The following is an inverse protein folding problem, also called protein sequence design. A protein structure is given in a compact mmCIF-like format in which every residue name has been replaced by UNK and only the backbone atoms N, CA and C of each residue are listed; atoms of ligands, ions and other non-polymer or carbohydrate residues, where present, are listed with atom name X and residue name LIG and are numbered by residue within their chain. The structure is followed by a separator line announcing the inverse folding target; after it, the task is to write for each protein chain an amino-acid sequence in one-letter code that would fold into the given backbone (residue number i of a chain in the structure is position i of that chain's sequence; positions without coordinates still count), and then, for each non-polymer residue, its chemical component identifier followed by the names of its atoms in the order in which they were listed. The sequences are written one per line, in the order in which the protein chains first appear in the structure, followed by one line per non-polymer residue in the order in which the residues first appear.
data_IF_536059718688
#
_entry.id   IF_536059718688
#
_cell.length_a   1.000
_cell.length_b   1.000
_cell.length_c   1.000
_cell.angle_alpha   90.00
_cell.angle_beta   90.00
_cell.angle_gamma   90.00
#
_symmetry.space_group_name_H-M   'P 1'
#
loop_
_entity.id
_entity.type
_entity.pdbx_description
1 polymer ?
#
# COMPACT_ATOMS: atom_id res chain seq x y z
N UNK A 1 12.69 -5.23 11.78
CA UNK A 1 11.04 -5.35 11.83
C UNK A 1 10.58 -4.76 13.05
N UNK A 2 11.27 -5.17 14.11
CA UNK A 2 10.53 -4.59 15.60
C UNK A 2 10.52 -2.89 15.88
N UNK A 3 10.98 -2.03 15.14
CA UNK A 3 11.06 -0.91 15.06
C UNK A 3 9.69 -0.33 14.17
N UNK A 4 9.50 -1.17 13.41
CA UNK A 4 8.21 -0.62 12.41
C UNK A 4 6.65 -0.21 13.21
N UNK A 5 5.85 0.86 12.73
CA UNK A 5 5.27 1.51 13.83
C UNK A 5 4.05 0.96 12.57
N UNK A 6 2.58 0.56 13.41
CA UNK A 6 1.75 -0.22 12.67
C UNK A 6 0.81 0.88 12.93
N UNK A 7 -0.28 1.65 12.12
CA UNK A 7 -1.74 2.41 12.45
C UNK A 7 -2.62 1.43 12.56
N UNK A 8 -3.45 0.85 13.31
CA UNK A 8 -4.73 0.28 13.23
C UNK A 8 -5.65 1.91 13.26
N UNK A 9 -6.91 1.43 12.31
CA UNK A 9 -7.93 2.51 12.08
C UNK A 9 -9.08 1.77 12.14
N UNK A 10 -10.07 1.44 13.18
CA UNK A 10 -10.83 0.92 13.32
C UNK A 10 -12.11 1.69 14.49
N UNK A 11 -13.36 2.15 14.39
CA UNK A 11 -14.26 2.32 14.98
C UNK A 11 -14.57 1.40 16.27
N UNK A 12 -14.29 -0.11 15.99
CA UNK A 12 -14.50 -1.08 16.51
C UNK A 12 -13.49 -1.53 17.92
N UNK A 13 -13.84 -0.74 18.97
CA UNK A 13 -12.36 -1.07 19.86
C UNK A 13 -12.23 -2.33 19.99
N UNK A 14 -13.24 -3.06 20.29
CA UNK A 14 -12.66 -4.92 20.60
C UNK A 14 -11.84 -5.10 19.08
N UNK A 15 -11.98 -4.80 18.02
CA UNK A 15 -11.12 -5.90 16.87
C UNK A 15 -9.62 -4.65 16.94
N UNK A 16 -9.56 -3.37 17.31
CA UNK A 16 -8.42 -2.43 17.51
C UNK A 16 -7.68 -2.97 18.78
N UNK A 17 -8.33 -3.63 19.80
CA UNK A 17 -7.70 -4.29 21.24
C UNK A 17 -6.78 -5.49 20.65
N UNK A 18 -8.03 -6.26 19.74
CA UNK A 18 -7.53 -7.56 19.59
C UNK A 18 -6.27 -7.56 18.40
N UNK A 19 -6.19 -6.92 17.69
CA UNK A 19 -5.38 -7.06 17.09
C UNK A 19 -3.95 -5.50 17.67
N UNK A 20 -4.08 -5.21 17.98
CA UNK A 20 -2.84 -4.35 19.21
C UNK A 20 -2.20 -5.83 19.51
N UNK A 21 -3.34 -6.53 20.44
CA UNK A 21 -2.78 -7.48 21.61
C UNK A 21 -1.75 -8.59 20.39
N UNK A 22 -2.69 -8.55 19.16
CA UNK A 22 -1.64 -9.99 18.43
C UNK A 22 -0.48 -9.40 17.91
N UNK A 23 -0.37 -8.27 17.62
CA UNK A 23 0.39 -7.38 16.70
C UNK A 23 2.27 -7.31 18.32
N UNK A 24 1.69 -6.79 18.93
CA UNK A 24 2.48 -6.82 20.64
C UNK A 24 3.29 -7.64 20.79
N UNK A 25 2.37 -9.36 20.55
CA UNK A 25 2.86 -10.35 21.06
C UNK A 25 4.12 -10.76 20.11
N UNK A 26 3.93 -10.26 18.80
CA UNK A 26 4.53 -10.73 17.83
C UNK A 26 5.74 -9.91 17.76
N UNK A 27 6.00 -9.23 18.44
CA UNK A 27 7.22 -8.16 18.76
C UNK A 27 7.36 -6.79 17.74
N UNK A 28 6.10 -6.57 17.54
CA UNK A 28 5.66 -4.75 17.08
C UNK A 28 5.78 -4.19 18.45
N UNK A 29 6.79 -3.10 18.22
CA UNK A 29 6.63 -2.13 19.69
C UNK A 29 5.99 -1.32 19.77
N UNK A 30 5.66 -0.23 18.40
CA UNK A 30 5.03 0.64 18.33
C UNK A 30 3.61 0.71 17.21
N UNK A 31 2.70 0.51 18.21
CA UNK A 31 0.77 0.47 17.90
C UNK A 31 0.37 1.30 17.93
N UNK A 32 0.01 2.22 16.93
CA UNK A 32 -0.77 3.50 17.10
C UNK A 32 -2.23 3.16 16.62
N UNK A 33 -3.35 3.83 17.22
CA UNK A 33 -4.77 3.75 16.96
C UNK A 33 -5.30 5.23 16.86
N UNK A 34 -6.18 4.35 15.76
CA UNK A 34 -7.04 5.61 15.45
C UNK A 34 -8.53 5.13 15.84
N UNK A 35 -9.91 5.53 16.05
CA UNK A 35 -11.27 5.36 15.81
C UNK A 35 -11.85 6.03 14.76
N UNK A 36 -11.44 6.99 14.19
CA UNK A 36 -12.13 7.65 12.96
C UNK A 36 -11.03 7.79 12.20
N UNK A 37 -11.45 8.69 10.89
CA UNK A 37 -10.65 9.26 9.54
C UNK A 37 -10.04 10.06 9.42
N UNK A 38 -10.15 11.49 11.21
CA UNK A 38 -9.93 12.69 11.15
C UNK A 38 -8.47 11.95 12.05
N UNK A 39 -8.78 11.13 13.17
CA UNK A 39 -7.61 11.20 13.85
C UNK A 39 -6.78 10.48 13.09
N UNK A 40 -6.52 10.01 12.50
CA UNK A 40 -5.78 8.81 11.37
C UNK A 40 -5.27 9.67 10.72
N UNK A 41 -5.78 10.64 9.76
CA UNK A 41 -5.46 11.97 9.12
C UNK A 41 -4.46 13.07 10.05
N UNK A 42 -4.59 12.85 11.24
CA UNK A 42 -3.46 13.39 12.45
C UNK A 42 -2.17 12.70 12.59
N UNK A 43 -2.79 11.22 13.05
CA UNK A 43 -1.41 10.63 13.28
C UNK A 43 -0.94 10.45 12.04
N UNK A 44 -0.99 10.62 10.87
CA UNK A 44 -0.04 9.63 9.45
C UNK A 44 0.54 11.58 9.14
N UNK A 45 -0.34 12.87 9.88
CA UNK A 45 0.73 13.79 9.40
C UNK A 45 1.80 14.26 10.71
N UNK A 46 1.41 13.93 11.97
CA UNK A 46 3.07 13.71 12.96
C UNK A 46 3.39 12.84 13.13
N UNK A 47 3.40 11.59 12.42
CA UNK A 47 3.89 10.13 13.01
C UNK A 47 4.70 9.77 12.13
N UNK A 48 5.78 9.04 11.50
CA UNK A 48 6.21 8.42 10.76
C UNK A 48 5.22 6.56 11.34
N UNK A 49 4.38 6.38 9.83
CA UNK A 49 3.66 5.33 9.96
C UNK A 49 4.72 3.69 8.96
N UNK A 50 4.77 3.00 8.55
CA UNK A 50 5.02 1.97 8.15
C UNK A 50 4.17 1.18 6.96
N UNK A 51 3.34 0.93 8.13
CA UNK A 51 1.45 0.49 7.70
C UNK A 51 0.58 0.96 8.35
N UNK A 52 -0.61 0.72 7.39
CA UNK A 52 -2.32 1.04 8.23
C UNK A 52 -2.69 0.49 7.60
N UNK A 53 -3.58 -0.66 8.58
CA UNK A 53 -4.38 -1.06 8.51
C UNK A 53 -6.20 -0.09 8.66
N UNK A 54 -6.79 -0.24 7.82
CA UNK A 54 -7.53 0.51 7.82
C UNK A 54 -9.22 -0.24 7.91
N UNK A 55 -9.62 0.44 8.26
CA UNK A 55 -11.41 -0.44 8.01
C UNK A 55 -12.23 0.73 7.47
N UNK A 56 -12.68 -0.36 6.02
CA UNK A 56 -13.73 0.63 5.13
C UNK A 56 -15.25 1.28 5.78
N UNK A 57 -15.59 0.49 6.73
CA UNK A 57 -16.73 0.93 7.25
C UNK A 57 -16.61 1.67 8.27
N UNK A 58 -16.36 2.88 8.54
CA UNK A 58 -16.46 3.71 9.67
C UNK A 58 -17.51 4.82 9.76
N UNK A 59 -17.87 4.95 10.55
CA UNK A 59 -19.06 6.08 10.96
C UNK A 59 -18.70 7.78 10.48
N UNK A 60 -19.42 8.16 9.40
CA UNK A 60 -19.15 9.21 8.74
C UNK A 60 -18.18 9.41 7.61
N UNK A 61 -16.91 9.13 7.41
CA UNK A 61 -16.04 8.79 6.35
C UNK A 61 -15.74 7.79 6.25
N UNK A 62 -15.74 6.80 5.20
CA UNK A 62 -15.19 5.79 5.14
C UNK A 62 -13.65 5.46 4.48
N UNK A 63 -13.23 4.48 4.86
CA UNK A 63 -11.80 3.90 4.97
C UNK A 63 -11.17 4.75 3.57
N UNK A 64 -12.28 4.21 2.33
CA UNK A 64 -11.76 4.92 0.90
C UNK A 64 -11.69 6.21 0.58
N UNK A 65 -12.80 6.69 1.34
CA UNK A 65 -12.79 8.14 0.93
C UNK A 65 -11.25 9.23 1.81
N UNK A 66 -11.03 8.49 2.70
CA UNK A 66 -9.90 8.82 3.65
C UNK A 66 -8.38 8.74 2.62
N UNK A 67 -8.69 7.18 2.20
CA UNK A 67 -7.28 6.75 1.63
C UNK A 67 -6.25 7.80 0.87
N UNK A 68 -7.37 8.53 0.19
CA UNK A 68 -6.71 9.65 -1.01
C UNK A 68 -5.53 10.22 -0.47
N UNK A 69 -6.59 11.04 0.88
CA UNK A 69 -5.68 11.95 1.71
C UNK A 69 -4.46 11.59 2.60
N UNK A 70 -4.95 10.24 2.98
CA UNK A 70 -3.65 9.79 3.86
C UNK A 70 -2.45 9.51 2.68
N UNK A 71 -2.65 9.07 1.70
CA UNK A 71 -1.80 8.74 0.68
C UNK A 71 -0.78 10.07 0.06
N UNK A 72 -1.64 11.18 0.73
CA UNK A 72 -0.83 12.55 -0.08
C UNK A 72 0.41 12.86 1.11
N UNK A 73 0.19 12.01 2.38
CA UNK A 73 0.97 12.20 3.64
C UNK A 73 2.02 11.34 4.15
N UNK A 74 2.02 9.78 3.39
CA UNK A 74 2.97 8.55 3.37
C UNK A 74 2.65 7.65 2.13
N UNK A 75 3.73 7.10 2.02
CA UNK A 75 3.53 6.30 0.62
C UNK A 75 3.50 4.43 1.61
N UNK A 76 3.49 4.51 3.03
CA UNK A 76 3.00 3.45 3.68
C UNK A 76 1.92 2.41 3.38
N UNK A 77 2.27 0.86 3.41
CA UNK A 77 0.89 0.24 2.68
C UNK A 77 -0.03 0.60 3.25
N UNK A 78 -1.21 0.45 2.99
CA UNK A 78 -2.27 0.40 3.29
C UNK A 78 -3.13 -0.80 3.25
N UNK A 79 -3.56 -1.51 4.11
CA UNK A 79 -4.51 -2.75 4.09
C UNK A 79 -5.92 -2.65 4.43
N UNK A 80 -6.85 -2.13 3.42
CA UNK A 80 -8.02 -2.38 3.85
C UNK A 80 -8.85 -3.32 4.64
N UNK A 81 -9.54 -3.21 5.78
CA UNK A 81 -10.46 -4.46 6.35
C UNK A 81 -11.86 -4.33 5.84
N UNK A 82 -12.08 -5.23 5.31
CA UNK A 82 -13.72 -4.82 5.30
C UNK A 82 -14.75 -6.07 5.22
N UNK A 83 -15.98 -5.93 5.60
CA UNK A 83 -17.24 -6.57 5.94
C UNK A 83 -17.57 -7.64 4.88
N UNK A 84 -17.50 -7.16 3.55
CA UNK A 84 -18.46 -8.02 2.87
C UNK A 84 -17.31 -8.19 1.30
N UNK A 85 -16.88 -9.34 0.71
CA UNK A 85 -16.69 -9.83 -0.29
C UNK A 85 -17.93 -8.81 -1.84
N UNK A 86 -18.76 -8.30 -1.43
CA UNK A 86 -19.52 -7.59 -2.17
C UNK A 86 -18.96 -5.98 -2.44
N UNK A 87 -18.11 -5.47 -1.29
CA UNK A 87 -17.61 -4.36 -1.42
C UNK A 87 -16.08 -4.12 -1.83
N UNK A 88 -15.81 -5.49 -2.32
CA UNK A 88 -14.37 -5.60 -3.27
C UNK A 88 -14.82 -5.44 -5.11
N UNK A 89 -15.86 -5.50 -4.78
CA UNK A 89 -16.69 -5.83 -6.37
C UNK A 89 -17.21 -4.77 -6.74
N UNK A 90 -17.72 -3.40 -6.01
CA UNK A 90 -17.70 -2.14 -6.07
C UNK A 90 -16.63 -1.65 -6.10
N UNK A 91 -14.92 -1.88 -5.61
CA UNK A 91 -13.99 -1.32 -5.98
C UNK A 91 -13.40 -1.97 -6.89
N UNK A 92 -13.79 -1.96 -8.60
CA UNK A 92 -13.37 -1.97 -9.24
C UNK A 92 -12.70 -1.07 -10.29
N UNK A 93 -12.29 -0.28 -9.05
CA UNK A 93 -11.02 0.85 -9.45
C UNK A 93 -10.16 0.98 -8.02
N UNK A 94 -9.12 0.34 -8.85
CA UNK A 94 -7.81 0.64 -7.91
C UNK A 94 -7.36 2.00 -7.35
N UNK A 95 -8.55 3.15 -7.86
CA UNK A 95 -8.29 4.09 -7.54
C UNK A 95 -7.95 4.62 -6.51
N UNK A 96 -7.80 3.96 -5.25
CA UNK A 96 -8.07 4.48 -4.20
C UNK A 96 -6.55 3.90 -3.36
N UNK A 97 -5.66 3.42 -3.95
CA UNK A 97 -4.08 3.00 -3.63
C UNK A 97 -3.82 2.15 -2.68
N UNK A 98 -4.96 1.08 -2.05
CA UNK A 98 -4.71 -0.17 -1.72
C UNK A 98 -3.50 -0.81 -1.69
N UNK A 99 -3.05 -1.54 -1.22
CA UNK A 99 -1.83 -2.74 -1.20
C UNK A 99 -2.24 -3.86 -0.96
N UNK A 100 -3.27 -3.96 -0.14
CA UNK A 100 -3.65 -5.72 0.26
C UNK A 100 -5.49 -5.49 1.10
N UNK A 101 -6.14 -6.47 1.03
CA UNK A 101 -7.55 -6.18 1.01
C UNK A 101 -7.70 -7.48 2.33
N UNK A 102 -8.51 -7.32 3.48
CA UNK A 102 -8.36 -8.53 4.30
C UNK A 102 -10.25 -8.54 4.53
N UNK A 103 -10.74 -9.51 4.35
CA UNK A 103 -12.27 -9.65 4.84
C UNK A 103 -12.56 -9.98 6.45
N UNK A 104 -13.37 -9.17 7.18
CA UNK A 104 -13.68 -9.60 8.44
C UNK A 104 -15.14 -10.54 8.30
N UNK A 105 -14.94 -11.39 9.22
CA UNK A 105 -13.94 -11.65 10.23
C UNK A 105 -12.62 -12.21 9.50
N UNK A 106 -11.74 -11.58 10.25
CA UNK A 106 -10.16 -12.42 9.74
C UNK A 106 -9.65 -13.31 10.41
N UNK A 107 -8.74 -13.99 9.97
CA UNK A 107 -7.55 -14.72 10.68
C UNK A 107 -6.61 -13.93 11.66
N UNK A 108 -6.28 -13.75 12.83
CA UNK A 108 -5.07 -12.33 13.64
C UNK A 108 -4.06 -13.32 13.27
N UNK A 109 -3.71 -14.25 12.18
CA UNK A 109 -2.06 -14.97 12.05
C UNK A 109 -2.25 -14.91 10.75
N UNK A 110 -3.03 -14.57 9.92
CA UNK A 110 -2.86 -14.66 8.73
C UNK A 110 -2.71 -13.05 8.43
N UNK A 111 -3.41 -11.97 9.17
CA UNK A 111 -3.21 -10.71 9.48
C UNK A 111 -1.66 -10.11 8.93
N UNK A 112 -1.39 -11.25 10.74
CA UNK A 112 0.25 -10.73 10.81
C UNK A 112 1.14 -11.53 10.04
N UNK A 113 0.72 -12.55 9.26
CA UNK A 113 1.91 -12.80 7.84
C UNK A 113 1.79 -12.24 6.65
N UNK A 114 0.75 -11.45 6.47
CA UNK A 114 0.65 -10.55 5.26
C UNK A 114 1.25 -9.14 6.14
N UNK A 115 1.55 -8.55 7.04
CA UNK A 115 1.90 -7.50 7.13
C UNK A 115 3.53 -8.05 7.27
N UNK A 116 3.83 -8.74 7.82
CA UNK A 116 5.55 -9.38 8.00
C UNK A 116 5.42 -9.71 6.46
N UNK A 117 5.14 -9.99 5.30
CA UNK A 117 5.65 -10.49 4.21
C UNK A 117 6.01 -8.77 3.98
N UNK A 118 5.06 -8.03 3.67
CA UNK A 118 4.99 -6.51 3.39
C UNK A 118 6.21 -5.98 4.15
N UNK A 119 6.37 -5.60 5.15
CA UNK A 119 6.88 -5.12 5.90
C UNK A 119 8.70 -5.71 5.63
N UNK A 120 8.73 -7.07 5.34
CA UNK A 120 9.99 -7.55 4.72
C UNK A 120 10.36 -7.06 3.47
N UNK A 121 9.51 -6.63 2.33
CA UNK A 121 9.88 -6.93 1.27
C UNK A 121 10.51 -4.71 1.53
N UNK A 122 9.55 -4.27 2.04
CA UNK A 122 10.07 -2.81 2.16
C UNK A 122 11.98 -2.52 3.12
N UNK A 123 11.39 -3.42 3.91
CA UNK A 123 12.78 -3.47 4.67
C UNK A 123 14.13 -4.05 3.83
N UNK A 124 14.13 -5.20 3.33
CA UNK A 124 14.77 -6.19 2.35
C UNK A 124 15.92 -4.83 1.05
N UNK A 125 14.79 -3.87 0.70
CA UNK A 125 15.03 -3.13 -0.47
C UNK A 125 15.79 -2.33 0.71
N UNK A 126 15.81 -1.31 1.82
CA UNK A 126 16.35 -0.80 2.51
C UNK A 126 18.26 -1.03 2.58
N UNK A 127 17.81 -2.39 2.92
CA UNK A 127 19.16 -3.07 3.61
C UNK A 127 19.90 -3.01 2.23
N UNK A 128 19.53 -3.71 1.27
CA UNK A 128 20.08 -3.87 -0.45
C UNK A 128 20.64 -2.07 -0.59
N UNK A 129 19.61 -1.59 -0.59
CA UNK A 129 19.80 -0.07 -0.93
C UNK A 129 21.16 1.00 -0.54
N UNK A 130 21.80 0.54 1.07
CA UNK A 130 23.10 0.56 1.81
C UNK A 130 23.83 0.15 0.94
N UNK A 131 24.28 -0.98 1.06
CA UNK A 131 25.48 -1.95 0.25
C UNK A 131 25.43 -1.39 -1.49
N UNK A 132 24.47 -1.00 -2.62
CA UNK A 132 24.40 -1.27 -3.66
C UNK A 132 24.48 0.08 -4.08
N UNK A 133 25.50 0.74 -5.52
CA UNK A 133 25.12 2.11 -5.82
C UNK A 133 23.58 2.30 -6.54
N UNK A 134 23.10 3.42 -6.10
CA UNK A 134 21.51 3.55 -6.13
C UNK A 134 21.25 3.30 -7.80
N UNK A 135 20.21 2.21 -7.91
CA UNK A 135 19.83 2.36 -9.80
C UNK A 135 19.09 2.71 -9.91
N UNK A 136 18.95 3.76 -10.18
CA UNK A 136 18.08 4.78 -10.37
C UNK A 136 17.24 4.48 -11.90
N UNK A 137 16.21 4.39 -12.49
CA UNK A 137 15.85 4.22 -13.86
C UNK A 137 15.38 5.23 -14.13
N UNK A 138 16.03 5.73 -15.19
CA UNK A 138 15.86 7.34 -15.31
C UNK A 138 15.52 7.66 -17.03
N UNK A 139 14.07 7.88 -16.87
CA UNK A 139 13.51 8.22 -18.15
C UNK A 139 13.01 9.69 -18.71
N UNK A 140 12.84 9.77 -19.84
CA UNK A 140 12.81 11.53 -20.27
C UNK A 140 11.69 12.08 -19.12
N UNK A 141 10.68 11.67 -19.08
CA UNK A 141 10.07 12.45 -18.18
C UNK A 141 9.71 11.99 -16.90
N UNK A 142 10.64 10.70 -16.67
CA UNK A 142 10.34 10.18 -14.87
C UNK A 142 11.53 9.60 -14.83
N UNK A 143 11.71 9.96 -13.48
CA UNK A 143 13.28 9.06 -12.79
C UNK A 143 12.19 8.13 -11.11
N UNK A 144 12.55 6.87 -11.37
CA UNK A 144 12.10 6.22 -10.41
C UNK A 144 13.10 5.62 -9.55
N UNK A 145 13.20 6.03 -8.77
CA UNK A 145 13.96 4.95 -7.52
C UNK A 145 13.64 3.71 -6.85
N UNK A 146 14.06 2.85 -6.86
CA UNK A 146 13.56 1.43 -6.17
C UNK A 146 13.70 1.32 -4.52
N UNK A 147 14.92 1.84 -4.60
CA UNK A 147 15.19 1.57 -3.50
C UNK A 147 14.85 2.50 -2.53
N UNK A 148 14.23 3.92 -2.41
CA UNK A 148 13.52 4.91 -2.05
C UNK A 148 12.32 5.06 -2.19
N UNK A 149 11.62 3.86 -3.05
CA UNK A 149 10.18 4.23 -3.43
C UNK A 149 9.97 5.54 -4.13
N UNK A 150 10.85 6.09 -4.64
CA UNK A 150 10.86 7.26 -4.81
C UNK A 150 10.19 7.64 -6.54
N UNK A 151 9.17 8.18 -6.95
CA UNK A 151 9.01 8.42 -8.01
C UNK A 151 8.59 10.00 -8.48
N UNK A 152 9.52 10.20 -9.56
CA UNK A 152 9.55 11.81 -9.92
C UNK A 152 9.50 11.32 -10.96
N UNK A 153 8.05 12.49 -11.39
CA UNK A 153 7.28 12.71 -12.69
C UNK A 153 7.92 14.59 -13.17
N UNK A 154 8.28 14.80 -14.23
CA UNK A 154 8.46 16.07 -14.44
C UNK A 154 9.23 16.70 -13.28
N UNK A 155 9.52 16.34 -12.69
CA UNK A 155 10.74 17.24 -11.58
C UNK A 155 9.57 16.98 -9.94
N UNK A 156 8.70 16.38 -9.91
CA UNK A 156 7.69 16.41 -8.90
C UNK A 156 7.57 15.28 -8.20
N UNK A 157 7.99 14.70 -6.96
CA UNK A 157 7.57 13.89 -6.15
C UNK A 157 6.26 13.09 -6.34
N UNK A 158 6.27 11.75 -6.68
CA UNK A 158 4.71 11.43 -6.85
C UNK A 158 4.89 10.53 -6.10
N UNK A 159 3.31 10.13 -5.16
CA UNK A 159 3.29 9.68 -4.22
C UNK A 159 2.23 8.16 -4.22
N UNK A 160 2.85 6.89 -4.78
CA UNK A 160 2.29 6.15 -5.43
C UNK A 160 2.11 4.86 -3.84
N UNK A 161 1.50 3.66 -4.36
CA UNK A 161 1.24 2.44 -3.80
C UNK A 161 2.52 1.48 -3.63
N UNK A 162 2.77 0.72 -2.80
CA UNK A 162 4.06 0.12 -3.13
C UNK A 162 3.29 -0.78 -3.89
N UNK A 163 1.99 -1.43 -4.49
CA UNK A 163 2.23 -2.41 -5.65
C UNK A 163 2.16 -1.80 -7.31
N UNK A 164 1.86 -0.39 -6.96
CA UNK A 164 2.24 0.72 -8.15
C UNK A 164 3.44 0.59 -8.64
N UNK A 165 4.57 0.72 -7.16
CA UNK A 165 5.92 0.87 -7.48
C UNK A 165 6.73 -0.50 -7.88
N UNK A 166 5.92 -1.22 -7.80
CA UNK A 166 6.72 -2.92 -7.95
C UNK A 166 6.13 -3.10 -9.20
N UNK A 167 4.89 -2.83 -9.86
CA UNK A 167 4.15 -2.78 -11.16
C UNK A 167 5.54 -1.90 -11.83
N UNK A 168 5.86 -0.48 -11.61
CA UNK A 168 6.65 0.09 -12.35
C UNK A 168 7.88 -0.41 -12.44
N UNK A 169 8.79 -1.21 -10.93
CA UNK A 169 10.03 -1.37 -11.25
C UNK A 169 10.09 -2.49 -12.22
N UNK A 170 8.87 -4.14 -12.15
CA UNK A 170 8.84 -4.99 -13.13
C UNK A 170 9.16 -4.24 -14.54
N UNK A 171 8.14 -3.43 -14.92
CA UNK A 171 8.55 -2.79 -16.43
C UNK A 171 9.61 -1.92 -16.35
N UNK A 172 10.29 -1.33 -15.60
CA UNK A 172 11.59 -0.92 -15.57
C UNK A 172 12.80 -2.04 -16.17
N UNK A 173 12.81 -3.09 -15.29
CA UNK A 173 13.20 -4.59 -15.69
C UNK A 173 13.45 -5.06 -16.53
N UNK A 174 11.85 -4.74 -17.38
CA UNK A 174 11.84 -5.15 -18.62
C UNK A 174 11.69 -4.53 -19.18
N UNK A 175 13.16 -3.91 -20.18
CA UNK A 175 12.41 -2.78 -21.70
C UNK A 175 12.40 -3.64 -22.54
N UNK A 176 11.77 -2.75 -23.27
CA UNK A 176 11.23 -2.93 -24.79
C UNK A 176 10.67 -4.61 -25.14
N UNK A 177 9.89 -5.27 -23.80
CA UNK A 177 9.47 -6.44 -23.66
C UNK A 177 7.80 -6.17 -23.45
N UNK A 178 7.05 -6.76 -24.27
CA UNK A 178 5.53 -7.43 -24.31
C UNK A 178 5.16 -8.49 -23.36
N UNK A 179 4.63 -7.33 -21.84
CA UNK A 179 4.42 -8.73 -21.07
C UNK A 179 2.86 -9.24 -20.86
N UNK A 180 3.01 -10.40 -21.02
CA UNK A 180 1.01 -10.53 -20.76
C UNK A 180 0.87 -10.35 -19.30
N UNK A 181 -0.52 -10.24 -19.33
CA UNK A 181 -1.23 -10.38 -18.19
C UNK A 181 -0.72 -10.94 -17.15
N UNK A 182 -0.94 -12.60 -17.18
CA UNK A 182 -0.79 -13.59 -16.12
C UNK A 182 0.42 -13.53 -15.53
N UNK A 183 2.21 -12.77 -16.28
CA UNK A 183 3.13 -12.65 -16.11
C UNK A 183 3.42 -11.10 -15.08
N UNK A 184 1.97 -10.24 -14.86
CA UNK A 184 2.13 -9.34 -14.40
C UNK A 184 1.53 -9.57 -12.80
N UNK A 185 0.08 -10.52 -13.53
CA UNK A 185 -0.50 -11.04 -11.98
C UNK A 185 0.36 -12.04 -10.80
N UNK A 186 1.21 -12.79 -11.46
CA UNK A 186 2.15 -13.79 -11.05
C UNK A 186 3.09 -12.90 -10.30
N UNK A 187 3.78 -11.50 -10.64
CA UNK A 187 4.83 -11.54 -10.32
C UNK A 187 4.91 -9.93 -8.99
N UNK A 188 3.33 -9.24 -9.31
CA UNK A 188 3.33 -8.02 -8.91
C UNK A 188 1.61 -8.18 -8.00
N UNK A 189 1.52 -9.55 -8.03
CA UNK A 189 0.15 -9.97 -7.52
C UNK A 189 -1.48 -9.78 -7.92
N UNK A 190 -2.65 -9.67 -7.48
CA UNK A 190 -3.93 -9.44 -8.38
C UNK A 190 -4.08 -8.11 -8.82
N UNK A 191 -3.70 -7.52 -9.79
CA UNK A 191 -4.10 -6.35 -9.87
C UNK A 191 -5.66 -7.11 -10.55
N UNK A 192 -6.70 -6.43 -10.25
CA UNK A 192 -8.16 -6.50 -10.67
C UNK A 192 -8.17 -5.07 -11.93
N UNK A 193 -7.61 -5.45 -12.85
CA UNK A 193 -7.88 -4.86 -13.95
C UNK A 193 -9.25 -4.94 -14.26
N UNK A 194 -10.12 -4.03 -14.14
CA UNK A 194 -11.84 -3.99 -14.55
C UNK A 194 -11.73 -3.77 -16.07
N UNK A 195 -12.62 -4.12 -16.61
CA UNK A 195 -12.53 -4.17 -18.31
C UNK A 195 -12.94 -2.81 -18.70
N UNK A 196 -12.75 -1.72 -17.64
CA UNK A 196 -12.89 -0.06 -18.36
C UNK A 196 -12.31 0.51 -18.23
N UNK A 197 -10.77 -0.13 -17.82
CA UNK A 197 -9.24 1.12 -17.97
C UNK A 197 -9.05 0.92 -19.30
N UNK A 198 -9.20 2.18 -19.55
CA UNK A 198 -8.83 2.68 -21.33
C UNK A 198 -7.19 1.99 -21.61
N UNK A 199 -7.12 1.49 -22.21
CA UNK A 199 -5.29 0.94 -22.62
C UNK A 199 -4.90 1.89 -22.80
N UNK A 200 -3.45 0.94 -22.16
CA UNK A 200 -2.24 2.22 -21.71
C UNK A 200 -1.35 2.79 -22.91
N UNK A 201 -1.88 2.31 -24.19
CA UNK A 201 -1.63 2.81 -25.50
C UNK A 201 -1.88 3.88 -25.79
N UNK A 202 -2.92 4.20 -25.39
CA UNK A 202 -3.83 5.82 -25.73
C UNK A 202 -3.25 7.02 -25.29
N UNK A 203 -2.12 6.39 -24.46
CA UNK A 203 -0.99 7.46 -23.49
C UNK A 203 -0.14 7.97 -24.60
N UNK A 204 0.21 7.62 -25.57
CA UNK A 204 1.44 7.30 -26.48
C UNK A 204 1.28 8.43 -27.93
N UNK A 205 -0.13 9.23 -28.05
CA UNK A 205 -0.57 9.84 -28.56
C UNK A 205 -0.72 11.35 -28.56
N UNK A 206 -0.22 12.21 -27.89
CA UNK A 206 -0.37 13.69 -27.94
C UNK A 206 1.02 14.00 -27.22
#
# INVERSE_FOLDING_TARGET
MENATILIVDDEDAIVQMVKRVLTKEGFSEVLTASSAEEALDIVKKDTVHLILLDVMMPGQTGFDVSPEIRRHTNAPIFFLTAKTSDLDKLSGFAYGADDYITKPFNPLELIARIKAHLKRTYIHKEVAAASVSSAYEYERFTFHPDFAELIVDGETVSCSAQLLQLLQYFCDHPNRVLSKDQIYEKCGAFHLTETATPLWYISEN
#
